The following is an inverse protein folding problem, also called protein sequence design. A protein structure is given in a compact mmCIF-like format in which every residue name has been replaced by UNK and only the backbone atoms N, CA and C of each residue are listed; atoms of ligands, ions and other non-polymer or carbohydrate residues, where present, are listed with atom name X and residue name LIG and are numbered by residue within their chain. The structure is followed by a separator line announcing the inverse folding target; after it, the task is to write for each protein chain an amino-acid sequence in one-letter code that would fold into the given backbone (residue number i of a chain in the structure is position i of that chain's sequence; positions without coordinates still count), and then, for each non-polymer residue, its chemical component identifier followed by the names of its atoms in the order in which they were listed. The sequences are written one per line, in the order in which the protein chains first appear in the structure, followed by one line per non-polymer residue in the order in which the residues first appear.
data_IF_963556324307
#
_entry.id   IF_963556324307
#
_cell.length_a   1.000
_cell.length_b   1.000
_cell.length_c   1.000
_cell.angle_alpha   90.00
_cell.angle_beta   90.00
_cell.angle_gamma   90.00
#
_symmetry.space_group_name_H-M   'P 1'
#
loop_
_entity.id
_entity.type
_entity.pdbx_description
1 polymer ?
#
# COMPACT_ATOMS: atom_id res chain seq x y z
N UNK A 1 82.74 39.44 -70.45
CA UNK A 1 82.94 38.06 -70.48
C UNK A 1 82.19 37.56 -69.93
N UNK A 2 80.78 36.87 -70.86
CA UNK A 2 80.34 35.92 -70.58
C UNK A 2 79.73 35.28 -69.60
N UNK A 3 78.68 34.17 -68.73
CA UNK A 3 77.48 34.25 -69.54
C UNK A 3 76.53 34.10 -67.95
N UNK A 4 75.62 34.09 -68.43
CA UNK A 4 74.27 33.33 -68.01
C UNK A 4 73.47 33.17 -66.90
N UNK A 5 72.35 33.02 -66.04
CA UNK A 5 70.60 32.43 -67.70
C UNK A 5 70.11 32.77 -66.34
N UNK A 6 68.84 33.64 -66.66
CA UNK A 6 67.58 33.58 -66.78
C UNK A 6 66.41 32.91 -65.89
N UNK A 7 65.40 33.09 -65.34
CA UNK A 7 64.31 33.87 -66.03
C UNK A 7 62.70 33.85 -65.28
N UNK A 8 62.06 34.69 -64.37
CA UNK A 8 61.07 34.94 -64.58
C UNK A 8 59.57 34.45 -63.91
N UNK A 9 59.44 35.52 -62.64
CA UNK A 9 58.17 35.21 -61.85
C UNK A 9 56.89 35.55 -62.59
N UNK A 10 56.06 35.41 -63.37
CA UNK A 10 54.93 36.19 -64.07
C UNK A 10 53.55 35.80 -62.61
N UNK A 11 53.01 36.78 -62.60
CA UNK A 11 51.36 36.97 -62.69
C UNK A 11 50.56 36.78 -61.50
N UNK A 12 50.98 36.76 -60.09
CA UNK A 12 49.96 37.11 -59.40
C UNK A 12 49.76 38.44 -58.80
N UNK A 13 49.31 39.38 -59.71
CA UNK A 13 49.11 40.84 -59.04
C UNK A 13 47.35 41.10 -59.51
N UNK A 14 46.43 40.36 -59.29
CA UNK A 14 45.37 40.77 -59.26
C UNK A 14 44.89 40.38 -57.68
N UNK A 15 44.70 41.16 -56.64
CA UNK A 15 44.45 42.45 -56.41
C UNK A 15 42.66 42.20 -57.00
N UNK A 16 42.22 41.42 -56.24
CA UNK A 16 41.90 41.65 -54.93
C UNK A 16 40.43 42.61 -55.58
N UNK A 17 39.38 42.62 -55.21
CA UNK A 17 37.70 44.08 -55.02
C UNK A 17 37.36 43.95 -56.23
N UNK A 18 36.42 44.16 -56.26
CA UNK A 18 35.09 44.86 -57.11
C UNK A 18 34.67 44.29 -58.55
N UNK A 19 34.65 42.91 -58.13
CA UNK A 19 33.09 43.16 -59.19
C UNK A 19 32.33 41.97 -58.78
N UNK A 20 32.04 41.77 -57.59
CA UNK A 20 30.61 42.02 -57.09
C UNK A 20 29.55 42.04 -58.28
N UNK A 21 28.32 41.84 -57.77
CA UNK A 21 26.95 42.16 -58.83
C UNK A 21 26.86 41.97 -60.44
N UNK A 22 26.58 40.18 -60.35
CA UNK A 22 25.94 39.78 -61.98
C UNK A 22 25.86 38.52 -61.66
N UNK A 23 24.64 37.83 -61.12
CA UNK A 23 24.25 36.61 -61.25
C UNK A 23 24.67 35.66 -60.57
N UNK A 24 23.58 35.71 -59.12
CA UNK A 24 22.86 34.77 -58.59
C UNK A 24 21.83 33.84 -59.90
N UNK A 25 21.70 32.76 -59.06
CA UNK A 25 20.81 31.83 -59.43
C UNK A 25 21.34 30.10 -60.75
N UNK A 26 21.82 29.16 -59.49
CA UNK A 26 21.31 27.82 -59.94
C UNK A 26 21.70 26.94 -58.48
N UNK A 27 20.32 26.52 -58.48
CA UNK A 27 20.36 25.63 -57.86
C UNK A 27 20.96 24.37 -56.61
N UNK A 28 20.65 25.50 -55.57
CA UNK A 28 20.79 23.82 -54.31
C UNK A 28 19.45 23.18 -54.38
N UNK A 29 19.30 22.20 -54.78
CA UNK A 29 18.56 20.81 -54.82
C UNK A 29 18.62 20.57 -53.48
N UNK A 30 17.44 21.18 -52.79
CA UNK A 30 16.67 20.42 -51.55
C UNK A 30 16.29 19.36 -51.87
N UNK A 31 16.64 18.43 -51.64
CA UNK A 31 16.11 16.75 -51.53
C UNK A 31 14.69 17.09 -50.39
N UNK A 32 13.84 17.29 -50.97
CA UNK A 32 12.67 17.42 -50.55
C UNK A 32 12.27 15.45 -50.22
N UNK A 33 12.80 15.39 -48.84
CA UNK A 33 11.87 14.40 -48.22
C UNK A 33 10.72 13.94 -48.56
N UNK A 34 10.36 13.12 -49.20
CA UNK A 34 8.45 12.81 -49.34
C UNK A 34 7.81 12.80 -48.23
N UNK A 35 6.92 13.23 -48.14
CA UNK A 35 5.73 13.77 -46.93
C UNK A 35 5.59 11.88 -46.49
N UNK A 36 5.75 10.72 -47.88
CA UNK A 36 5.81 9.43 -47.50
C UNK A 36 6.93 9.04 -46.54
N UNK A 37 7.65 9.33 -46.19
CA UNK A 37 9.05 9.26 -45.90
C UNK A 37 8.60 9.78 -44.23
N UNK A 38 8.31 10.93 -44.14
CA UNK A 38 8.27 11.66 -42.91
C UNK A 38 7.19 10.82 -41.80
N UNK A 39 5.76 10.90 -42.95
CA UNK A 39 4.81 10.06 -42.15
C UNK A 39 5.60 8.70 -41.89
N UNK A 40 7.01 7.70 -42.55
CA UNK A 40 6.90 6.62 -41.88
C UNK A 40 7.79 6.80 -40.81
N UNK A 41 8.44 8.21 -40.67
CA UNK A 41 8.95 7.98 -39.08
C UNK A 41 8.46 8.27 -38.33
N UNK A 42 7.31 9.39 -38.64
CA UNK A 42 6.39 9.38 -37.49
C UNK A 42 5.72 8.49 -36.92
N UNK A 43 6.01 7.34 -37.64
CA UNK A 43 4.82 6.15 -37.36
C UNK A 43 5.85 4.97 -36.80
N UNK A 44 6.94 4.92 -37.16
CA UNK A 44 8.10 4.59 -36.55
C UNK A 44 8.34 4.87 -35.05
N UNK A 45 8.43 6.05 -35.12
CA UNK A 45 8.35 6.40 -33.76
C UNK A 45 6.87 6.88 -33.07
N UNK A 46 5.86 6.66 -33.39
CA UNK A 46 4.78 6.15 -32.15
C UNK A 46 5.18 4.51 -32.02
N UNK A 47 4.90 3.90 -32.87
CA UNK A 47 5.28 2.04 -32.73
C UNK A 47 6.59 2.08 -31.67
N UNK A 48 7.64 2.79 -31.31
CA UNK A 48 8.55 2.83 -30.75
C UNK A 48 8.36 3.61 -29.35
N UNK A 49 7.38 5.18 -29.38
CA UNK A 49 7.05 5.12 -28.20
C UNK A 49 5.96 4.18 -27.41
N UNK A 50 5.20 3.34 -28.20
CA UNK A 50 4.39 2.93 -27.59
C UNK A 50 4.75 1.27 -26.91
N UNK A 51 5.67 0.78 -27.66
CA UNK A 51 6.55 0.16 -27.14
C UNK A 51 7.23 0.30 -25.80
N UNK A 52 8.02 1.37 -26.07
CA UNK A 52 8.68 1.70 -24.42
C UNK A 52 7.67 1.45 -23.15
N UNK A 53 6.16 2.72 -23.38
CA UNK A 53 4.86 3.02 -22.41
C UNK A 53 4.92 1.32 -22.17
N UNK A 54 4.80 0.52 -23.06
CA UNK A 54 4.48 -1.14 -22.87
C UNK A 54 5.13 -1.79 -21.97
N UNK A 55 6.90 -1.55 -22.29
CA UNK A 55 7.81 -1.97 -21.14
C UNK A 55 7.66 -1.18 -19.85
N UNK A 56 7.31 -0.19 -19.59
CA UNK A 56 7.19 0.81 -18.47
C UNK A 56 6.27 0.34 -17.85
N UNK A 57 5.04 0.12 -18.04
CA UNK A 57 4.23 -0.37 -17.70
C UNK A 57 4.30 -2.17 -17.30
N UNK A 58 4.49 -2.86 -18.17
CA UNK A 58 5.48 -3.97 -17.31
C UNK A 58 6.25 -4.09 -16.48
N UNK A 59 7.11 -3.47 -16.30
CA UNK A 59 8.50 -3.54 -15.46
C UNK A 59 7.28 -2.81 -14.11
N UNK A 60 6.51 -1.61 -14.48
CA UNK A 60 5.77 -1.25 -13.06
C UNK A 60 5.33 -2.42 -12.57
N UNK A 61 4.38 -2.73 -13.49
CA UNK A 61 3.31 -4.71 -13.06
C UNK A 61 4.36 -5.55 -12.44
N UNK A 62 5.69 -5.87 -13.06
CA UNK A 62 5.76 -6.62 -12.17
C UNK A 62 6.55 -6.19 -10.49
N UNK A 63 7.12 -4.81 -10.72
CA UNK A 63 7.20 -4.00 -9.46
C UNK A 63 6.41 -4.38 -8.45
N UNK A 64 5.50 -4.15 -8.89
CA UNK A 64 4.35 -4.59 -8.10
C UNK A 64 3.97 -5.63 -7.41
N UNK A 65 4.03 -6.73 -8.71
CA UNK A 65 4.03 -7.96 -8.49
C UNK A 65 4.85 -8.87 -7.17
N UNK A 66 6.45 -8.27 -7.19
CA UNK A 66 7.76 -8.48 -6.70
C UNK A 66 7.29 -7.77 -5.37
N UNK A 67 6.78 -6.42 -4.92
CA UNK A 67 6.37 -5.94 -3.41
C UNK A 67 5.39 -6.69 -2.49
N UNK A 68 3.99 -7.20 -3.79
CA UNK A 68 3.49 -8.16 -3.26
C UNK A 68 3.87 -9.79 -2.96
N UNK A 69 5.01 -10.42 -3.18
CA UNK A 69 5.81 -11.04 -3.14
C UNK A 69 6.61 -11.53 -1.94
N UNK A 70 7.12 -10.28 -1.99
CA UNK A 70 7.63 -9.82 -0.61
C UNK A 70 6.67 -10.00 0.68
N UNK A 71 5.59 -9.26 0.39
CA UNK A 71 4.66 -8.94 1.68
C UNK A 71 4.08 -10.92 1.64
N UNK A 72 3.76 -11.23 0.73
CA UNK A 72 3.44 -13.27 0.34
C UNK A 72 4.70 -14.43 1.04
N UNK A 73 6.37 -14.05 0.87
CA UNK A 73 6.80 -14.40 0.95
C UNK A 73 8.00 -14.45 2.42
N UNK A 74 7.34 -13.34 3.48
CA UNK A 74 7.14 -13.22 4.69
C UNK A 74 5.85 -14.10 5.31
N UNK A 75 5.43 -14.98 4.34
CA UNK A 75 4.34 -16.09 4.67
C UNK A 75 4.43 -17.43 4.59
N UNK A 76 5.74 -17.58 3.79
CA UNK A 76 6.14 -19.29 3.57
C UNK A 76 7.03 -19.53 4.64
N UNK A 77 6.61 -19.51 5.71
CA UNK A 77 6.86 -20.04 6.69
C UNK A 77 5.80 -20.37 8.28
N UNK A 78 4.59 -20.82 7.90
CA UNK A 78 3.66 -21.04 8.23
C UNK A 78 3.78 -22.72 8.31
N UNK A 79 5.15 -23.02 8.66
CA UNK A 79 5.04 -24.45 9.30
C UNK A 79 4.13 -24.70 10.28
N UNK A 80 3.52 -25.43 10.17
CA UNK A 80 2.25 -26.35 11.16
C UNK A 80 3.32 -25.90 12.65
N UNK A 81 3.39 -25.04 13.04
CA UNK A 81 3.66 -24.52 14.69
C UNK A 81 1.50 -24.58 15.05
N UNK A 82 0.96 -25.50 15.16
CA UNK A 82 0.62 -26.12 16.15
C UNK A 82 1.39 -26.76 17.44
N UNK A 83 1.85 -25.81 18.26
CA UNK A 83 2.43 -25.82 19.00
C UNK A 83 1.55 -24.93 19.72
N UNK A 84 0.26 -25.21 20.11
CA UNK A 84 -0.35 -24.75 21.29
C UNK A 84 0.54 -24.39 22.16
N UNK A 85 1.03 -23.09 22.67
CA UNK A 85 1.68 -22.57 23.62
C UNK A 85 0.53 -22.50 24.11
N UNK A 86 0.87 -23.34 25.55
CA UNK A 86 -0.59 -23.76 26.71
C UNK A 86 0.22 -22.10 27.51
N UNK A 87 0.02 -20.90 27.21
CA UNK A 87 -0.16 -20.07 27.96
C UNK A 87 -0.62 -19.65 29.94
N UNK A 88 0.69 -20.57 30.71
CA UNK A 88 0.10 -20.90 31.97
C UNK A 88 -0.18 -19.64 32.57
N UNK A 89 0.01 -17.80 32.29
CA UNK A 89 0.00 -16.75 32.90
C UNK A 89 -1.77 -16.55 32.62
N UNK A 90 -1.84 -14.97 33.09
CA UNK A 90 -3.00 -14.74 33.37
C UNK A 90 -3.48 -14.03 32.10
N UNK A 91 -4.58 -14.61 31.29
CA UNK A 91 -5.01 -14.68 29.88
C UNK A 91 -5.82 -13.23 29.89
N UNK A 92 -5.24 -12.19 28.80
CA UNK A 92 -5.84 -11.24 28.21
C UNK A 92 -6.78 -10.83 27.38
N UNK A 93 -7.79 -10.25 27.50
CA UNK A 93 -8.42 -9.39 26.06
C UNK A 93 -7.72 -8.38 25.00
N UNK A 94 -7.75 -8.67 23.83
CA UNK A 94 -6.75 -7.49 23.16
C UNK A 94 -8.00 -6.74 22.64
N UNK A 95 -7.91 -5.26 22.97
CA UNK A 95 -8.84 -4.31 22.24
C UNK A 95 -8.21 -3.99 21.22
N UNK A 96 -8.43 -4.00 19.76
CA UNK A 96 -7.97 -3.87 18.57
C UNK A 96 -8.66 -2.74 18.06
N UNK A 97 -8.52 -1.31 18.01
CA UNK A 97 -9.54 -0.15 17.70
C UNK A 97 -8.51 -0.39 16.12
N UNK A 98 -9.39 0.35 15.28
CA UNK A 98 -9.48 0.59 13.66
C UNK A 98 -9.97 1.54 13.82
N UNK A 99 -8.89 3.00 13.38
CA UNK A 99 -9.52 3.95 13.42
C UNK A 99 -8.88 4.91 12.15
N UNK A 100 -9.39 6.43 12.29
CA UNK A 100 -8.94 6.41 10.58
C UNK A 100 -7.84 7.59 11.35
N UNK A 101 -8.10 8.74 12.07
CA UNK A 101 -7.25 8.92 12.08
C UNK A 101 -6.69 9.15 14.21
N UNK A 102 -7.80 10.37 15.05
CA UNK A 102 -7.52 10.19 16.03
C UNK A 102 -9.02 9.25 16.96
N UNK A 103 -9.18 9.03 18.13
CA UNK A 103 -9.86 8.28 18.86
C UNK A 103 -10.91 9.63 19.77
N UNK A 104 -11.72 9.96 19.29
CA UNK A 104 -12.28 11.19 20.05
C UNK A 104 -13.45 10.72 21.26
N UNK A 105 -13.78 9.05 21.53
CA UNK A 105 -14.19 8.91 22.44
C UNK A 105 -13.96 8.34 23.30
N UNK A 106 -12.19 8.25 23.33
CA UNK A 106 -11.05 7.49 23.93
C UNK A 106 -11.23 8.20 25.56
N UNK A 107 -12.02 8.97 26.55
CA UNK A 107 -12.18 9.07 27.39
C UNK A 107 -13.20 8.20 28.08
N UNK A 108 -14.50 7.86 27.68
CA UNK A 108 -15.07 6.48 27.52
C UNK A 108 -14.08 5.37 27.71
N UNK A 109 -13.61 5.32 26.74
CA UNK A 109 -12.74 4.00 26.87
C UNK A 109 -11.41 3.65 28.25
N UNK A 110 -11.29 5.22 28.51
CA UNK A 110 -10.50 5.52 29.44
C UNK A 110 -10.89 5.07 30.96
N UNK A 111 -12.08 5.76 31.21
CA UNK A 111 -13.20 5.14 32.11
C UNK A 111 -13.57 3.73 32.36
N UNK A 112 -13.74 2.95 31.14
CA UNK A 112 -14.07 1.66 31.09
C UNK A 112 -12.36 1.00 31.59
N UNK A 113 -10.71 1.34 30.71
CA UNK A 113 -10.30 0.91 31.61
C UNK A 113 -9.68 1.00 33.13
N UNK A 114 -10.27 2.63 33.59
CA UNK A 114 -9.31 2.70 35.04
C UNK A 114 -9.39 2.23 36.33
N UNK A 115 -10.38 1.29 36.00
CA UNK A 115 -10.70 0.21 37.22
C UNK A 115 -10.13 -1.37 36.45
N UNK A 116 -9.23 -1.21 35.93
CA UNK A 116 -9.30 -2.70 35.24
C UNK A 116 -7.47 -3.16 35.45
N UNK A 117 -7.73 -4.10 35.97
CA UNK A 117 -6.08 -4.85 35.88
C UNK A 117 -5.62 -4.80 34.33
N UNK A 118 -4.26 -4.44 34.70
CA UNK A 118 -3.29 -3.79 33.26
C UNK A 118 -2.87 -5.53 33.26
N UNK A 119 -3.08 -6.41 33.59
CA UNK A 119 -3.00 -7.77 33.42
C UNK A 119 -3.63 -8.60 32.39
N UNK A 120 -4.94 -8.55 32.51
CA UNK A 120 -5.79 -8.41 31.88
C UNK A 120 -6.59 -8.08 30.39
N UNK A 121 -5.87 -7.16 30.16
CA UNK A 121 -6.11 -6.83 28.47
C UNK A 121 -4.50 -5.80 27.79
N UNK A 122 -5.01 -5.77 26.57
CA UNK A 122 -4.12 -5.43 25.73
C UNK A 122 -4.71 -4.38 24.88
N UNK A 123 -4.07 -3.11 24.68
CA UNK A 123 -4.48 -1.83 23.16
C UNK A 123 -3.51 -2.15 22.31
N UNK A 124 -4.59 -2.02 21.21
CA UNK A 124 -3.64 -1.60 19.98
C UNK A 124 -4.77 -0.93 18.73
N UNK A 125 -3.71 -0.08 18.56
CA UNK A 125 -4.27 1.40 17.56
C UNK A 125 -3.71 0.73 16.51
N UNK A 126 -4.91 1.02 14.99
CA UNK A 126 -4.14 0.96 13.94
C UNK A 126 -4.95 2.38 13.80
N UNK A 127 -4.08 3.40 13.43
CA UNK A 127 -4.65 5.17 12.73
C UNK A 127 -3.69 5.80 11.39
N UNK A 128 -4.09 6.60 10.91
CA UNK A 128 -3.07 7.52 9.84
C UNK A 128 -2.03 7.09 10.44
N UNK A 129 -1.09 6.69 8.99
CA UNK A 129 0.77 6.74 8.87
C UNK A 129 1.01 8.12 9.54
N UNK A 130 1.76 8.08 10.69
CA UNK A 130 2.50 9.12 11.23
C UNK A 130 1.59 9.73 12.26
N UNK A 131 0.29 9.54 12.45
CA UNK A 131 -0.15 9.67 13.64
C UNK A 131 0.14 9.32 15.21
N UNK A 132 0.43 9.84 16.00
CA UNK A 132 0.99 9.33 17.58
C UNK A 132 0.18 9.73 18.58
N UNK A 133 -0.61 8.84 19.37
CA UNK A 133 -1.10 9.20 20.46
C UNK A 133 -0.27 9.15 21.39
N UNK A 134 -0.53 10.53 22.07
CA UNK A 134 0.11 11.40 23.17
C UNK A 134 -0.87 12.13 23.89
N UNK A 135 -0.36 13.17 24.84
CA UNK A 135 -0.71 14.24 25.59
C UNK A 135 -1.42 14.93 24.74
N UNK A 136 -0.78 15.44 23.40
CA UNK A 136 -1.66 16.94 23.14
C UNK A 136 -2.76 15.64 21.67
N UNK A 137 -2.67 14.63 21.39
CA UNK A 137 -3.55 13.86 20.75
C UNK A 137 -5.08 12.96 21.28
N UNK A 138 -4.39 12.63 22.48
CA UNK A 138 -5.61 11.91 22.70
C UNK A 138 -5.19 12.30 24.66
N UNK A 139 -6.66 11.89 25.57
CA UNK A 139 -7.18 12.61 26.52
C UNK A 139 -6.87 11.48 27.73
N UNK A 140 -7.01 10.09 27.11
CA UNK A 140 -6.81 9.17 27.91
C UNK A 140 -5.49 8.53 27.71
N UNK A 141 -4.65 8.28 28.74
CA UNK A 141 -3.06 7.83 28.43
C UNK A 141 -3.20 6.25 28.76
N UNK A 142 -4.23 5.98 28.38
CA UNK A 142 -4.29 3.91 27.86
C UNK A 142 -4.04 4.20 26.59
N UNK A 143 -3.97 5.31 25.46
CA UNK A 143 -3.71 4.92 24.29
C UNK A 143 -2.33 5.46 23.77
N UNK A 144 -1.54 5.84 24.97
CA UNK A 144 -0.42 6.16 24.54
C UNK A 144 0.56 5.48 23.86
N UNK A 145 0.89 5.55 22.48
CA UNK A 145 1.94 5.23 22.22
C UNK A 145 1.47 3.41 21.77
N UNK A 146 0.20 3.02 21.80
CA UNK A 146 -0.34 2.26 21.54
C UNK A 146 -0.69 2.19 20.19
N UNK A 147 -0.12 2.80 18.44
CA UNK A 147 -0.34 2.90 17.83
C UNK A 147 0.50 1.81 17.08
N UNK A 148 0.35 1.19 15.97
CA UNK A 148 1.07 0.57 14.93
C UNK A 148 2.07 1.01 14.29
N UNK A 149 3.36 0.68 14.37
CA UNK A 149 4.22 1.67 13.52
C UNK A 149 4.46 1.32 12.02
N UNK A 150 3.17 0.47 11.71
CA UNK A 150 2.77 0.06 10.54
C UNK A 150 1.67 0.10 9.79
N UNK A 151 1.42 1.25 10.11
CA UNK A 151 -0.16 1.74 9.99
C UNK A 151 -0.48 1.95 8.00
N UNK A 152 -1.15 1.95 8.12
CA UNK A 152 -1.79 2.16 6.55
C UNK A 152 -2.75 3.19 5.98
N UNK A 153 -2.33 3.78 4.85
CA UNK A 153 -3.66 4.45 4.78
C UNK A 153 -5.32 3.50 4.95
N UNK A 154 -5.82 3.34 4.95
CA UNK A 154 -7.08 2.87 5.18
C UNK A 154 -8.60 3.76 4.21
N UNK A 155 -8.94 3.27 3.33
CA UNK A 155 -10.13 3.82 2.45
C UNK A 155 -11.22 3.10 2.82
N UNK A 156 -12.65 3.43 3.13
CA UNK A 156 -13.45 3.15 3.55
C UNK A 156 -14.48 1.97 2.72
N UNK A 157 -14.86 1.03 3.39
CA UNK A 157 -15.17 -0.54 1.99
C UNK A 157 -13.75 -1.14 0.92
N UNK A 158 -12.70 -0.65 1.25
CA UNK A 158 -11.92 -1.27 0.24
C UNK A 158 -10.81 -1.96 0.91
N UNK A 159 -10.30 -3.07 0.48
CA UNK A 159 -9.47 -3.91 0.31
C UNK A 159 -8.35 -3.53 1.77
N UNK A 160 -7.77 -2.46 1.51
CA UNK A 160 -6.88 -1.65 2.48
C UNK A 160 -7.44 -1.64 3.84
N UNK A 161 -8.69 -1.61 4.22
CA UNK A 161 -9.74 -2.30 5.35
C UNK A 161 -9.55 -3.21 5.86
N UNK A 162 -9.32 -4.31 5.66
CA UNK A 162 -9.04 -5.88 5.62
C UNK A 162 -7.43 -5.68 6.10
N UNK A 163 -6.66 -5.27 5.03
CA UNK A 163 -5.32 -5.14 5.24
C UNK A 163 -4.87 -4.44 7.17
N UNK A 164 -5.55 -3.35 7.05
CA UNK A 164 -5.32 -2.68 8.63
C UNK A 164 -5.92 -3.52 9.63
N UNK A 165 -6.85 -4.67 9.55
CA UNK A 165 -7.50 -5.44 10.28
C UNK A 165 -6.23 -6.65 10.28
N UNK A 166 -5.58 -7.06 9.41
CA UNK A 166 -4.62 -8.23 9.79
C UNK A 166 -3.35 -8.00 10.57
N UNK A 167 -3.10 -6.60 10.38
CA UNK A 167 -1.61 -5.89 11.17
C UNK A 167 -2.47 -5.51 12.43
N UNK A 168 -3.51 -5.12 12.90
CA UNK A 168 -3.95 -5.06 14.12
C UNK A 168 -3.59 -6.85 14.67
N UNK A 169 -4.86 -7.26 13.96
CA UNK A 169 -4.45 -8.68 15.33
C UNK A 169 -3.26 -9.48 14.82
N UNK A 170 -2.35 -9.43 13.57
CA UNK A 170 -0.57 -9.96 13.54
C UNK A 170 -0.09 -9.61 14.44
N UNK A 171 0.05 -8.07 14.99
CA UNK A 171 0.61 -7.28 16.01
C UNK A 171 0.25 -7.76 17.49
N UNK A 172 -1.24 -8.26 17.67
CA UNK A 172 -1.73 -8.90 18.99
C UNK A 172 -1.60 -10.15 19.16
N UNK A 173 -1.27 -11.25 18.22
CA UNK A 173 -0.89 -12.42 18.53
C UNK A 173 0.53 -12.85 18.77
N UNK A 174 1.42 -11.41 18.39
CA UNK A 174 2.70 -11.71 19.03
C UNK A 174 2.64 -12.03 20.51
N UNK A 175 2.04 -11.06 21.26
CA UNK A 175 1.59 -11.41 22.67
C UNK A 175 0.72 -12.60 23.10
N UNK A 176 1.07 -13.62 23.43
CA UNK A 176 0.59 -15.34 23.54
C UNK A 176 -0.40 -15.02 24.92
N UNK A 177 -0.67 -14.05 26.12
CA UNK A 177 -1.38 -13.61 26.81
C UNK A 177 -2.52 -13.27 26.25
N UNK A 178 -3.27 -12.97 24.60
CA UNK A 178 -4.27 -12.64 24.14
C UNK A 178 -4.83 -13.55 24.14
N UNK A 179 -5.83 -14.11 24.31
CA UNK A 179 -6.86 -15.02 23.93
C UNK A 179 -8.44 -14.70 23.54
N UNK A 180 -8.78 -13.49 23.94
CA UNK A 180 -9.92 -12.58 22.98
C UNK A 180 -9.37 -11.34 22.17
N UNK A 181 -9.79 -11.37 21.31
CA UNK A 181 -9.64 -10.15 20.59
C UNK A 181 -10.70 -9.26 20.51
N UNK A 182 -11.20 -8.01 20.32
CA UNK A 182 -12.32 -7.47 20.42
C UNK A 182 -12.12 -6.38 19.16
N UNK A 183 -12.52 -6.60 17.71
CA UNK A 183 -12.46 -5.34 16.73
C UNK A 183 -13.27 -4.31 16.99
N UNK A 184 -12.69 -3.41 17.02
CA UNK A 184 -13.72 -1.97 17.30
C UNK A 184 -13.20 -0.34 16.49
N UNK A 185 -14.07 -0.02 16.22
CA UNK A 185 -14.26 1.31 15.22
C UNK A 185 -13.74 2.41 16.39
N UNK A 186 -13.42 3.71 15.61
CA UNK A 186 -13.14 4.93 16.09
C UNK A 186 -15.07 5.65 16.84
N UNK A 187 -16.17 4.65 16.82
CA UNK A 187 -17.33 4.99 16.91
C UNK A 187 -17.76 4.16 17.76
N UNK A 188 -17.58 2.83 18.24
CA UNK A 188 -18.16 2.18 19.21
C UNK A 188 -17.56 2.50 21.03
N UNK A 189 -18.86 2.37 21.78
CA UNK A 189 -18.77 2.70 23.22
C UNK A 189 -18.90 1.05 24.07
N UNK A 190 -17.97 1.24 25.00
CA UNK A 190 -18.94 -0.25 25.76
C UNK A 190 -19.87 0.03 26.40
N UNK A 191 -20.82 -0.63 26.64
CA UNK A 191 -22.17 -0.68 27.12
C UNK A 191 -21.79 -1.30 28.87
N UNK A 192 -21.15 -2.17 29.06
CA UNK A 192 -21.12 -2.37 30.42
C UNK A 192 -19.54 -2.47 30.99
N UNK A 193 -18.99 -2.61 32.01
CA UNK A 193 -17.65 -2.49 32.53
C UNK A 193 -17.00 -3.32 32.52
N UNK A 194 -15.55 -3.77 32.55
CA UNK A 194 -14.69 -3.86 32.55
C UNK A 194 -14.84 -5.75 33.10
N UNK A 195 -15.34 -5.26 34.17
CA UNK A 195 -14.93 -6.67 34.98
C UNK A 195 -16.20 -7.60 34.13
N UNK A 196 -17.23 -6.76 34.11
CA UNK A 196 -18.27 -8.04 33.16
C UNK A 196 -17.82 -8.52 31.59
N UNK A 197 -17.37 -7.38 30.96
CA UNK A 197 -16.85 -7.75 29.53
C UNK A 197 -15.84 -9.23 29.68
N UNK A 198 -14.99 -8.96 30.45
CA UNK A 198 -13.73 -9.85 30.82
C UNK A 198 -14.45 -10.91 30.86
N UNK A 199 -15.11 -11.16 32.17
CA UNK A 199 -15.40 -12.61 32.57
C UNK A 199 -16.77 -13.35 31.82
N UNK A 200 -17.12 -12.28 30.89
CA UNK A 200 -18.10 -12.70 29.91
C UNK A 200 -17.60 -13.67 28.97
N UNK A 201 -16.58 -12.56 28.42
CA UNK A 201 -15.91 -13.22 27.30
C UNK A 201 -14.32 -14.32 27.51
N UNK A 202 -14.47 -14.89 28.68
CA UNK A 202 -13.33 -15.59 28.98
C UNK A 202 -13.65 -16.68 29.44
N UNK A 203 -15.10 -16.64 30.07
CA UNK A 203 -15.52 -17.62 30.24
C UNK A 203 -16.34 -18.41 29.06
N UNK A 204 -16.73 -17.74 28.11
CA UNK A 204 -17.49 -18.37 26.70
C UNK A 204 -16.17 -19.18 25.90
N UNK A 205 -16.36 -20.43 25.58
CA UNK A 205 -15.06 -21.44 24.39
C UNK A 205 -15.71 -21.02 22.76
N UNK A 206 -16.13 -19.74 23.08
CA UNK A 206 -17.06 -19.87 21.55
C UNK A 206 -16.70 -18.38 21.43
N UNK A 207 -15.78 -18.08 19.91
CA UNK A 207 -15.95 -17.17 18.83
C UNK A 207 -17.45 -15.86 18.68
N UNK A 208 -17.21 -15.16 18.63
CA UNK A 208 -18.71 -14.17 18.49
C UNK A 208 -18.99 -13.26 17.11
N UNK A 209 -19.34 -13.84 15.96
CA UNK A 209 -19.23 -13.45 14.94
C UNK A 209 -20.23 -13.45 14.32
N UNK A 210 -20.96 -12.28 13.66
CA UNK A 210 -22.41 -11.98 13.06
C UNK A 210 -22.19 -12.67 11.81
N UNK A 211 -22.68 -13.79 11.32
CA UNK A 211 -22.96 -14.45 10.51
C UNK A 211 -24.26 -14.66 9.83
N UNK A 212 -24.85 -14.07 8.56
CA UNK A 212 -26.26 -14.64 8.36
C UNK A 212 -26.10 -14.70 6.72
N UNK A 213 -26.71 -14.99 5.98
CA UNK A 213 -27.26 -15.76 4.46
C UNK A 213 -27.88 -14.00 3.91
N UNK A 214 -26.75 -13.81 2.78
CA UNK A 214 -27.50 -12.91 2.14
C UNK A 214 -28.77 -13.24 0.66
N UNK A 215 -29.56 -12.61 1.36
CA UNK A 215 -31.15 -13.37 0.35
C UNK A 215 -31.02 -12.41 -0.67
N UNK A 216 -30.68 -11.36 -0.83
CA UNK A 216 -30.02 -10.84 -2.36
C UNK A 216 -29.19 -11.16 -3.30
N UNK A 217 -28.04 -12.42 -2.65
CA UNK A 217 -26.99 -12.81 -3.62
C UNK A 217 -26.37 -11.46 -4.55
N UNK A 218 -26.27 -10.51 -4.02
CA UNK A 218 -25.35 -9.66 -5.29
C UNK A 218 -24.06 -9.26 -5.27
N UNK A 219 -23.54 -9.64 -3.86
CA UNK A 219 -21.93 -9.25 -3.63
C UNK A 219 -21.20 -10.60 -3.55
N UNK A 220 -21.62 -11.69 -4.07
CA UNK A 220 -20.81 -12.64 -3.75
C UNK A 220 -20.02 -12.58 -5.40
N UNK A 221 -18.66 -13.20 -5.33
CA UNK A 221 -18.09 -13.20 -6.38
C UNK A 221 -17.93 -14.40 -7.22
N UNK A 222 -17.96 -14.93 -8.11
CA UNK A 222 -18.00 -16.34 -8.61
C UNK A 222 -16.51 -16.57 -8.44
N UNK A 223 -15.61 -15.58 -9.20
CA UNK A 223 -14.57 -15.65 -8.76
C UNK A 223 -13.51 -16.46 -7.49
N UNK A 224 -14.09 -16.31 -6.48
CA UNK A 224 -14.39 -17.19 -5.14
C UNK A 224 -14.08 -18.63 -5.13
N UNK A 225 -14.58 -18.98 -5.97
CA UNK A 225 -15.03 -20.51 -6.12
C UNK A 225 -13.47 -20.70 -6.80
N UNK A 226 -12.97 -22.49 -6.45
CA UNK A 226 -13.45 -23.28 -5.20
C UNK A 226 -13.07 -22.65 -3.85
N UNK A 227 -12.10 -21.87 -3.72
CA UNK A 227 -11.94 -21.61 -2.05
C UNK A 227 -12.90 -21.05 -1.17
N UNK A 228 -14.00 -19.99 -1.55
CA UNK A 228 -15.29 -19.44 -1.01
C UNK A 228 -16.13 -19.82 -1.60
N UNK A 229 -16.97 -21.79 -1.80
CA UNK A 229 -17.97 -21.84 -2.24
C UNK A 229 -19.12 -20.94 -2.05
N UNK A 230 -20.03 -20.56 -2.52
CA UNK A 230 -21.19 -19.77 -2.61
C UNK A 230 -22.17 -20.52 -1.56
N UNK A 231 -22.86 -21.82 -1.24
CA UNK A 231 -23.06 -22.17 -0.11
C UNK A 231 -22.71 -21.99 1.47
N UNK A 232 -21.18 -22.17 1.41
CA UNK A 232 -20.29 -21.31 2.62
C UNK A 232 -20.52 -20.22 2.90
N UNK A 233 -20.31 -18.86 1.65
CA UNK A 233 -20.59 -17.70 1.45
C UNK A 233 -21.16 -17.12 2.76
N UNK A 234 -20.87 -16.00 3.78
CA UNK A 234 -21.77 -15.98 4.54
C UNK A 234 -21.19 -13.98 4.71
N UNK A 235 -22.41 -13.46 4.52
CA UNK A 235 -21.77 -11.70 5.14
C UNK A 235 -22.14 -11.68 6.46
N UNK A 236 -21.42 -10.52 7.21
CA UNK A 236 -21.54 -10.20 8.63
C UNK A 236 -20.96 -8.95 8.75
N UNK A 237 -21.37 -8.36 10.23
CA UNK A 237 -20.65 -7.32 10.80
C UNK A 237 -19.50 -7.49 10.63
N UNK A 238 -18.28 -6.18 10.78
CA UNK A 238 -16.93 -6.20 10.75
C UNK A 238 -16.89 -6.28 12.51
N UNK A 239 -17.75 -5.92 13.30
CA UNK A 239 -17.45 -7.01 14.79
C UNK A 239 -17.40 -7.62 15.23
N UNK A 240 -16.85 -8.48 15.66
CA UNK A 240 -15.92 -9.38 15.53
C UNK A 240 -15.11 -10.19 17.45
N UNK A 241 -15.71 -10.73 18.28
CA UNK A 241 -14.78 -11.20 19.02
C UNK A 241 -14.33 -12.61 18.88
N UNK A 242 -13.18 -12.88 18.38
CA UNK A 242 -12.49 -14.38 17.97
C UNK A 242 -12.06 -14.50 19.34
N UNK A 243 -12.27 -16.06 19.38
CA UNK A 243 -11.19 -16.85 20.32
C UNK A 243 -9.88 -17.29 20.09
N UNK A 244 -8.62 -17.04 20.24
CA UNK A 244 -7.81 -18.32 19.71
C UNK A 244 -7.97 -19.22 20.39
N UNK A 245 -8.18 -20.15 18.79
CA UNK A 245 -8.12 -21.59 18.80
C UNK A 245 -6.40 -22.01 19.38
N UNK A 246 -6.39 -22.75 20.54
CA UNK A 246 -5.09 -23.07 21.07
C UNK A 246 -5.41 -24.78 20.74
#
# INVERSE_FOLDING_TARGET
MIEGEEGRKGAKRIQTYEEEVGGAMAMATTAGMSVRNVLWLWWKLLVLVSLTICVLAFLKLQNYSLSDSELSSSTSSISSRSRAVDYTGNPKVAFLFLVRRNLPLDFLWGNFFENADTGNFSIYVHSEPGFVFDESTTRSTFFYNRQLTNSIKVAWGESSMIQAEKLLLGTALDDPANQRFVLLSDSCVPLYNFSFIYSYLMASPRSFVDSFLDKKDVRYNPRMSPYIPMSKWRKGSQVIVPQSEL
#
